data_IF_418674750220
#
_entry.id   IF_418674750220
#
_cell.length_a   1.000
_cell.length_b   1.000
_cell.length_c   1.000
_cell.angle_alpha   90.00
_cell.angle_beta   90.00
_cell.angle_gamma   90.00
#
_symmetry.space_group_name_H-M   'P 1'
#
loop_
_entity.id
_entity.type
_entity.pdbx_description
1 polymer ?
#
# COMPACT_ATOMS: atom_id res chain seq x y z
N UNK A 1 -15.17 9.80 0.96
CA UNK A 1 -14.45 9.34 -0.37
C UNK A 1 -14.85 8.18 -0.73
N UNK A 2 -14.98 7.64 -1.81
CA UNK A 2 -14.56 5.81 -1.85
C UNK A 2 -13.42 5.51 -1.48
N UNK A 3 -13.67 4.33 -1.10
CA UNK A 3 -11.85 4.03 -0.22
C UNK A 3 -11.61 2.78 -1.94
N UNK A 4 -9.85 3.19 -1.94
CA UNK A 4 -9.58 2.68 -2.96
C UNK A 4 -8.57 1.77 -2.72
N UNK A 5 -8.71 0.74 -3.60
CA UNK A 5 -7.27 -0.06 -3.41
C UNK A 5 -5.80 0.08 -2.60
N UNK A 6 -4.84 -0.36 -2.39
CA UNK A 6 -3.90 0.03 -2.01
C UNK A 6 -3.31 0.73 -0.92
N UNK A 7 -4.48 1.80 -0.63
CA UNK A 7 -4.56 2.30 0.50
C UNK A 7 -4.74 2.18 1.98
N UNK A 8 -4.08 1.61 2.33
CA UNK A 8 -4.65 1.02 3.53
C UNK A 8 -5.40 2.08 4.53
N UNK A 9 -6.44 1.19 5.20
CA UNK A 9 -8.32 2.37 5.94
C UNK A 9 -7.53 1.38 7.07
N UNK A 10 -7.17 1.98 8.26
CA UNK A 10 -6.92 1.77 9.71
C UNK A 10 -7.97 1.45 10.50
N UNK A 11 -9.17 2.21 9.98
CA UNK A 11 -9.87 1.97 10.51
C UNK A 11 -11.17 0.08 10.28
N UNK A 12 -10.79 0.01 8.88
CA UNK A 12 -11.27 -0.79 8.17
C UNK A 12 -10.14 -2.39 8.72
N UNK A 13 -8.96 -1.41 8.93
CA UNK A 13 -8.36 -2.80 9.83
C UNK A 13 -8.81 -3.66 11.18
N UNK A 14 -9.66 -2.67 11.73
CA UNK A 14 -10.27 -2.50 13.10
C UNK A 14 -11.48 -3.08 12.94
N UNK A 15 -12.53 -2.92 11.80
CA UNK A 15 -13.45 -3.37 12.12
C UNK A 15 -14.20 -2.23 12.09
N UNK A 16 -14.28 -0.65 12.21
CA UNK A 16 -14.49 0.53 12.90
C UNK A 16 -15.18 1.55 12.00
N UNK A 17 -16.06 2.03 11.88
CA UNK A 17 -16.42 3.10 11.50
C UNK A 17 -15.19 4.42 11.46
N UNK A 18 -15.70 5.43 10.76
CA UNK A 18 -13.98 6.37 10.73
C UNK A 18 -14.80 7.64 11.66
N UNK A 19 -15.79 7.66 12.19
CA UNK A 19 -15.87 8.54 13.51
C UNK A 19 -16.28 7.84 15.09
N UNK A 20 -15.14 6.27 15.24
CA UNK A 20 -14.86 5.78 15.96
C UNK A 20 -14.41 6.33 17.23
N UNK A 21 -14.67 6.29 18.49
CA UNK A 21 -13.75 7.25 19.74
C UNK A 21 -12.22 6.33 19.97
N UNK A 22 -11.63 6.87 20.35
CA UNK A 22 -10.46 5.87 21.36
C UNK A 22 -10.57 4.71 22.31
N UNK A 23 -11.72 5.25 22.75
CA UNK A 23 -11.97 3.96 23.53
C UNK A 23 -12.42 2.74 22.78
N UNK A 24 -12.87 2.88 21.78
CA UNK A 24 -13.66 1.60 20.35
C UNK A 24 -12.27 0.91 19.93
N UNK A 25 -11.22 1.85 19.87
CA UNK A 25 -10.30 1.50 18.99
C UNK A 25 -9.50 0.79 20.14
N UNK A 26 -8.96 0.92 21.35
CA UNK A 26 -8.26 -0.04 21.97
C UNK A 26 -9.22 -1.07 22.41
N UNK A 27 -10.57 -1.25 22.49
CA UNK A 27 -11.45 -1.95 22.59
C UNK A 27 -11.38 -3.16 21.10
N UNK A 28 -11.55 -2.71 20.09
CA UNK A 28 -11.53 -3.57 19.26
C UNK A 28 -9.99 -4.38 18.66
N UNK A 29 -9.08 -3.02 18.51
CA UNK A 29 -8.08 -3.95 18.59
C UNK A 29 -7.32 -4.97 19.80
N UNK A 30 -8.07 -5.08 20.63
CA UNK A 30 -7.21 -5.94 21.69
C UNK A 30 -7.85 -7.26 21.50
N UNK A 31 -9.07 -6.90 20.97
CA UNK A 31 -10.40 -7.89 20.94
C UNK A 31 -9.84 -9.12 19.58
N UNK A 32 -9.07 -8.21 18.48
CA UNK A 32 -8.74 -8.39 17.06
C UNK A 32 -7.12 -9.17 17.11
N UNK A 33 -6.73 -8.80 18.14
CA UNK A 33 -4.99 -9.04 18.39
C UNK A 33 -5.17 -10.36 19.04
N UNK A 34 -6.03 -10.57 20.21
CA UNK A 34 -6.12 -12.18 20.79
C UNK A 34 -6.88 -12.98 19.93
N UNK A 35 -8.11 -12.51 18.96
CA UNK A 35 -8.59 -13.77 18.20
C UNK A 35 -7.02 -14.39 17.11
N UNK A 36 -6.39 -13.12 16.51
CA UNK A 36 -5.23 -13.43 15.95
C UNK A 36 -4.16 -14.50 16.45
N UNK A 37 -3.75 -14.13 17.86
CA UNK A 37 -3.18 -14.95 18.51
C UNK A 37 -3.74 -16.18 19.33
N UNK A 38 -4.75 -16.71 18.80
CA UNK A 38 -5.79 -17.86 19.33
C UNK A 38 -5.60 -18.77 17.68
N UNK A 39 -6.18 -17.74 16.98
CA UNK A 39 -6.07 -18.19 15.31
C UNK A 39 -4.11 -19.37 15.46
N UNK A 40 -3.51 -18.11 15.65
CA UNK A 40 -1.87 -18.70 15.40
C UNK A 40 -1.00 -19.92 16.57
N UNK A 41 -1.39 -20.02 17.99
CA UNK A 41 -1.74 -20.83 18.46
C UNK A 41 -2.17 -22.36 18.58
N UNK A 42 -3.37 -22.52 17.08
CA UNK A 42 -3.98 -23.52 16.64
C UNK A 42 -3.49 -24.48 15.58
N UNK A 43 -3.25 -23.87 15.26
CA UNK A 43 -2.38 -24.08 13.40
C UNK A 43 -1.06 -24.82 13.45
N UNK A 44 -0.61 -25.68 13.00
CA UNK A 44 0.51 -25.51 12.32
C UNK A 44 1.03 -24.51 11.46
N UNK A 45 2.32 -24.26 11.93
CA UNK A 45 3.05 -22.20 11.62
C UNK A 45 3.86 -22.74 10.18
N UNK A 46 3.26 -23.09 9.42
CA UNK A 46 3.89 -22.76 7.87
C UNK A 46 4.50 -21.57 7.71
N UNK A 47 5.81 -21.66 7.29
CA UNK A 47 6.76 -20.06 6.28
C UNK A 47 5.24 -18.66 6.02
N UNK A 48 4.78 -19.73 5.18
CA UNK A 48 3.87 -18.27 4.73
C UNK A 48 2.87 -17.80 5.23
N UNK A 49 2.13 -19.24 6.34
CA UNK A 49 1.52 -18.65 7.39
C UNK A 49 2.05 -17.59 8.55
N UNK A 50 2.74 -17.67 8.56
CA UNK A 50 4.09 -17.05 9.36
C UNK A 50 3.95 -15.91 8.97
N UNK A 51 4.41 -15.66 7.87
CA UNK A 51 4.88 -14.51 7.03
C UNK A 51 2.77 -13.60 6.94
N UNK A 52 1.86 -13.87 6.43
CA UNK A 52 0.80 -13.53 6.90
C UNK A 52 0.36 -13.04 8.41
N UNK A 53 0.92 -13.62 9.03
CA UNK A 53 0.57 -13.48 10.61
C UNK A 53 0.97 -12.28 11.09
N UNK A 54 2.39 -12.12 10.49
CA UNK A 54 3.17 -11.12 11.33
C UNK A 54 2.91 -10.02 10.81
N UNK A 55 2.33 -9.82 9.28
CA UNK A 55 1.61 -8.84 8.77
C UNK A 55 0.58 -8.47 9.18
N UNK A 56 -0.28 -9.30 9.97
CA UNK A 56 -2.14 -8.72 10.32
C UNK A 56 -1.37 -8.01 11.49
N UNK A 57 -1.07 -8.76 12.60
CA UNK A 57 0.11 -8.18 13.59
C UNK A 57 0.40 -6.97 13.45
N UNK A 58 1.66 -6.69 12.61
CA UNK A 58 1.95 -5.25 12.40
C UNK A 58 0.64 -4.44 11.54
N UNK A 59 -0.08 -4.59 11.05
CA UNK A 59 -1.25 -3.91 10.71
C UNK A 59 -2.06 -3.62 11.76
N UNK A 60 -2.68 -4.57 12.23
CA UNK A 60 -3.54 -4.25 13.79
C UNK A 60 -2.59 -2.96 15.15
N UNK A 61 -1.44 -3.18 14.79
CA UNK A 61 -0.50 -2.56 15.85
C UNK A 61 -0.60 -1.17 15.49
N UNK A 62 -0.38 -0.86 13.85
CA UNK A 62 -0.42 0.31 13.31
C UNK A 62 -1.66 0.89 13.20
N UNK A 63 -2.50 0.22 13.30
CA UNK A 63 -4.13 0.72 13.93
C UNK A 63 -4.38 1.40 15.07
N UNK A 64 -3.74 0.64 16.04
CA UNK A 64 -3.83 1.53 17.13
C UNK A 64 -3.21 2.73 17.27
N UNK A 65 -2.28 2.43 16.96
CA UNK A 65 -1.01 3.36 16.76
C UNK A 65 -1.34 4.73 16.27
N UNK A 66 -2.11 4.20 15.22
CA UNK A 66 -2.62 5.69 14.32
C UNK A 66 -4.02 5.91 14.70
N UNK A 67 -4.84 5.71 15.20
CA UNK A 67 -6.10 5.49 15.68
C UNK A 67 -6.52 5.57 17.13
N UNK A 68 -5.76 5.74 17.91
CA UNK A 68 -5.88 6.16 19.49
C UNK A 68 -5.65 7.42 19.86
N UNK A 69 -5.19 8.06 19.30
CA UNK A 69 -4.35 9.30 19.44
C UNK A 69 -5.36 10.65 18.59
N UNK A 70 -5.99 11.55 18.31
CA UNK A 70 -6.88 12.56 17.67
C UNK A 70 -5.79 12.84 16.54
N UNK A 71 -4.36 13.57 17.39
CA UNK A 71 -3.83 14.39 16.32
C UNK A 71 -3.22 13.50 15.20
N UNK A 72 -2.45 12.11 15.27
CA UNK A 72 -2.13 11.25 14.29
C UNK A 72 -3.15 10.74 13.42
N UNK A 73 -4.46 10.68 14.11
CA UNK A 73 -5.57 10.09 13.61
C UNK A 73 -5.75 11.27 12.15
N UNK A 74 -6.11 12.85 12.76
CA UNK A 74 -6.01 12.93 11.50
C UNK A 74 -5.14 13.48 10.75
N UNK A 75 -3.73 13.42 11.05
CA UNK A 75 -2.76 13.94 9.99
C UNK A 75 -2.91 12.51 8.95
N UNK A 76 -3.28 11.15 9.79
CA UNK A 76 -3.30 10.05 8.81
C UNK A 76 -4.35 10.29 7.58
N UNK A 77 -5.44 10.22 8.02
CA UNK A 77 -6.48 10.67 7.41
C UNK A 77 -6.30 11.54 6.44
N UNK A 78 -6.20 13.25 6.79
CA UNK A 78 -5.51 14.14 5.69
C UNK A 78 -4.89 13.44 4.97
N UNK A 79 -3.36 13.48 5.54
CA UNK A 79 -2.50 12.57 4.24
C UNK A 79 -2.62 11.22 3.06
N UNK A 80 -3.89 10.74 3.58
CA UNK A 80 -4.35 9.53 2.78
C UNK A 80 -5.59 10.46 1.69
N UNK A 81 -6.62 10.97 2.04
CA UNK A 81 -7.22 11.55 1.92
C UNK A 81 -6.97 12.99 0.10
N UNK A 82 -5.75 13.33 0.86
CA UNK A 82 -5.06 14.51 -0.19
C UNK A 82 -4.36 13.94 -1.23
N UNK A 83 -3.87 12.39 -1.26
CA UNK A 83 -3.45 11.45 -1.82
C UNK A 83 -4.09 11.00 -2.97
N UNK A 84 -5.37 10.56 -2.38
CA UNK A 84 -6.57 10.27 -3.28
C UNK A 84 -6.92 11.19 -3.99
N UNK A 85 -6.97 12.54 -3.67
CA UNK A 85 -7.73 13.55 -4.92
C UNK A 85 -6.47 14.13 -5.87
N UNK A 86 -5.10 13.77 -5.09
CA UNK A 86 -4.03 13.93 -5.85
C UNK A 86 -4.23 12.78 -7.40
N UNK A 87 -4.15 11.57 -6.70
CA UNK A 87 -4.74 10.82 -8.19
C UNK A 87 -5.86 10.80 -8.61
N UNK A 88 -7.06 11.76 -8.33
CA UNK A 88 -7.86 11.74 -9.11
C UNK A 88 -7.85 13.02 -10.17
N UNK A 89 -7.03 14.26 -9.85
CA UNK A 89 -6.18 15.48 -10.40
C UNK A 89 -5.48 14.74 -11.46
N UNK A 90 -4.46 14.11 -11.14
CA UNK A 90 -4.06 13.62 -12.24
C UNK A 90 -4.92 12.33 -13.07
N UNK A 91 -5.68 11.59 -12.73
CA UNK A 91 -6.81 10.89 -13.84
C UNK A 91 -7.07 11.61 -14.86
N UNK A 92 -7.73 13.01 -13.78
CA UNK A 92 -8.48 13.85 -14.79
C UNK A 92 -7.97 15.09 -15.83
N UNK A 93 -6.61 15.23 -15.33
CA UNK A 93 -5.51 15.72 -16.28
C UNK A 93 -5.40 14.86 -17.65
N UNK A 94 -4.89 13.51 -17.39
CA UNK A 94 -4.51 12.73 -18.26
C UNK A 94 -5.93 12.86 -19.38
N UNK A 95 -7.39 12.83 -18.76
CA UNK A 95 -8.00 12.28 -19.31
C UNK A 95 -8.97 13.91 -20.23
N UNK A 96 -8.40 14.94 -20.02
CA UNK A 96 -8.40 15.64 -20.45
C UNK A 96 -7.40 16.51 -21.23
N UNK A 97 -6.40 15.67 -21.29
CA UNK A 97 -5.08 15.95 -21.95
C UNK A 97 -4.19 17.05 -21.66
N UNK A 98 -4.98 17.44 -20.19
CA UNK A 98 -4.39 18.82 -19.77
C UNK A 98 -2.57 18.71 -19.58
N UNK A 99 -2.12 19.99 -20.10
CA UNK A 99 -0.55 20.09 -19.87
C UNK A 99 0.38 19.83 -18.91
N UNK A 100 -0.64 20.12 -17.63
CA UNK A 100 0.09 19.74 -16.06
C UNK A 100 0.15 18.04 -15.84
N UNK A 101 -0.39 17.44 -16.85
CA UNK A 101 -0.61 15.88 -16.31
C UNK A 101 0.16 15.43 -15.97
N UNK A 102 1.26 15.70 -16.76
CA UNK A 102 3.05 14.73 -16.34
C UNK A 102 3.60 15.50 -15.25
N UNK A 103 3.72 16.66 -14.65
CA UNK A 103 3.82 17.38 -13.60
C UNK A 103 3.20 16.92 -12.02
N UNK A 104 1.87 16.60 -12.46
CA UNK A 104 0.92 15.64 -11.45
C UNK A 104 1.41 14.39 -11.43
N UNK A 105 1.69 13.59 -12.38
CA UNK A 105 2.09 12.34 -12.18
C UNK A 105 3.27 12.33 -11.14
N UNK A 106 4.61 13.29 -11.42
CA UNK A 106 6.11 13.07 -11.04
C UNK A 106 5.07 13.91 -9.52
N UNK A 107 4.24 14.51 -9.16
CA UNK A 107 4.29 15.08 -7.70
C UNK A 107 3.29 13.63 -7.33
N UNK A 108 2.70 12.72 -7.18
CA UNK A 108 2.11 12.08 -7.09
C UNK A 108 3.24 10.30 -7.00
N UNK A 109 3.60 10.85 -7.90
CA UNK A 109 4.84 9.23 -7.95
C UNK A 109 5.67 9.68 -6.58
N UNK A 110 6.16 10.58 -6.08
CA UNK A 110 6.72 11.17 -5.10
C UNK A 110 6.03 10.49 -3.64
N UNK A 111 5.05 11.46 -3.65
CA UNK A 111 3.86 11.69 -2.64
C UNK A 111 3.54 10.08 -2.68
N UNK A 112 3.34 9.40 -2.78
CA UNK A 112 2.79 7.84 -2.95
C UNK A 112 4.15 7.12 -2.37
N UNK A 113 5.06 7.18 -2.43
CA UNK A 113 6.18 6.36 -2.17
C UNK A 113 6.52 6.73 -0.88
N UNK A 114 6.60 8.25 -0.58
CA UNK A 114 7.21 9.17 0.87
C UNK A 114 5.76 8.16 1.69
N UNK A 115 4.32 7.78 1.51
CA UNK A 115 3.19 8.04 2.12
C UNK A 115 3.72 6.49 2.43
N UNK A 116 3.65 5.52 1.66
CA UNK A 116 4.20 4.17 1.97
C UNK A 116 4.58 3.95 2.85
N UNK A 117 6.36 4.27 2.65
CA UNK A 117 7.23 4.70 3.19
C UNK A 117 6.73 4.88 4.90
N UNK A 118 6.08 5.75 5.04
CA UNK A 118 6.17 6.23 6.69
C UNK A 118 5.38 5.75 6.74
N UNK A 119 3.83 5.33 6.51
CA UNK A 119 2.46 4.85 7.08
C UNK A 119 2.38 3.29 7.14
N UNK A 120 3.44 2.86 5.85
CA UNK A 120 3.22 0.91 5.65
C UNK A 120 4.78 0.67 6.04
N UNK A 121 5.85 1.04 6.15
CA UNK A 121 6.98 0.41 6.51
C UNK A 121 7.31 0.81 7.75
N UNK A 122 8.03 2.07 8.56
CA UNK A 122 8.09 2.70 8.90
C UNK A 122 7.06 2.70 10.60
N UNK A 123 6.27 3.40 10.31
CA UNK A 123 4.69 3.13 11.26
C UNK A 123 4.60 1.63 11.97
N UNK A 124 4.21 0.99 10.93
CA UNK A 124 4.15 0.07 11.37
C UNK A 124 5.10 -1.47 12.23
N UNK A 125 6.44 -0.99 11.76
CA UNK A 125 7.56 -1.39 12.43
C UNK A 125 7.81 -0.95 13.46
N UNK A 126 7.70 0.29 13.88
CA UNK A 126 7.48 0.90 15.00
C UNK A 126 6.46 0.87 16.13
N UNK A 127 4.87 0.38 15.66
CA UNK A 127 4.18 0.11 16.29
C UNK A 127 4.11 -1.15 17.12
N UNK A 128 5.39 -1.99 16.73
CA UNK A 128 5.40 -2.77 17.39
C UNK A 128 6.37 -2.71 18.52
N UNK A 129 6.83 -1.47 19.03
CA UNK A 129 7.88 -1.45 20.02
C UNK A 129 6.33 -0.50 21.22
N UNK A 130 5.38 -0.09 20.71
CA UNK A 130 5.04 0.83 21.53
C UNK A 130 4.43 -0.25 22.91
N UNK A 131 4.49 0.08 23.65
CA UNK A 131 4.37 -0.55 25.20
C UNK A 131 2.69 -1.45 24.94
N UNK A 132 1.53 -0.42 24.60
CA UNK A 132 0.24 -1.09 24.63
C UNK A 132 0.08 -2.14 23.55
N UNK A 133 0.48 -1.98 22.50
CA UNK A 133 0.93 -3.31 21.49
C UNK A 133 1.77 -4.28 21.18
N UNK A 134 3.25 -4.39 22.43
CA UNK A 134 3.77 -5.11 23.05
C UNK A 134 3.05 -5.81 24.26
N UNK A 135 2.73 -5.40 24.96
CA UNK A 135 1.36 -6.09 25.75
C UNK A 135 0.21 -7.21 24.79
N UNK A 136 -0.28 -6.27 24.00
CA UNK A 136 -0.89 -7.29 23.72
C UNK A 136 -0.85 -8.14 22.79
N UNK A 137 0.14 -7.87 22.03
CA UNK A 137 -0.03 -8.88 20.55
C UNK A 137 1.64 -9.47 21.11
N UNK A 138 2.28 -9.69 21.86
CA UNK A 138 3.53 -10.13 22.67
C UNK A 138 4.75 -9.93 21.57
N UNK A 139 4.51 -8.94 20.58
CA UNK A 139 5.49 -8.38 19.73
C UNK A 139 6.98 -8.45 20.66
N UNK A 140 8.01 -9.10 19.88
CA UNK A 140 9.22 -9.27 20.46
C UNK A 140 10.25 -9.02 19.41
N UNK A 141 11.47 -9.39 19.94
CA UNK A 141 12.61 -8.89 18.84
C UNK A 141 12.92 -9.95 17.75
N UNK A 142 12.07 -11.40 17.48
CA UNK A 142 12.07 -12.30 16.55
C UNK A 142 11.12 -11.52 15.55
N UNK A 143 10.06 -11.18 15.66
CA UNK A 143 9.13 -10.35 15.02
C UNK A 143 9.34 -9.85 14.63
N UNK A 144 9.94 -8.31 15.28
CA UNK A 144 10.85 -7.49 14.18
C UNK A 144 11.58 -7.49 13.45
N UNK A 145 12.30 -8.59 13.78
CA UNK A 145 13.48 -9.24 12.50
C UNK A 145 13.07 -9.67 11.39
N UNK A 146 11.76 -10.32 11.64
CA UNK A 146 11.35 -10.98 10.34
C UNK A 146 10.07 -9.97 9.58
N UNK A 147 9.80 -8.79 10.31
CA UNK A 147 8.33 -8.45 10.09
C UNK A 147 9.06 -7.00 9.00
N UNK A 148 10.89 -6.32 9.08
CA UNK A 148 10.94 -5.52 8.43
C UNK A 148 10.75 -6.27 6.67
N UNK A 149 11.48 -7.62 6.12
CA UNK A 149 11.09 -7.77 4.80
C UNK A 149 9.58 -7.77 4.59
N UNK A 150 9.15 -8.30 5.37
CA UNK A 150 7.53 -8.72 5.02
C UNK A 150 6.18 -7.41 4.85
N UNK A 151 7.10 -6.44 5.30
CA UNK A 151 6.39 -5.00 5.55
C UNK A 151 6.60 -4.07 4.08
N UNK A 152 8.25 -4.40 3.88
CA UNK A 152 9.05 -4.00 2.39
C UNK A 152 8.02 -4.72 1.17
N UNK A 153 8.00 -6.07 1.59
CA UNK A 153 7.26 -6.76 -0.04
C UNK A 153 5.80 -6.25 0.12
N UNK A 154 4.83 -5.99 1.54
CA UNK A 154 3.62 -5.24 1.72
C UNK A 154 3.81 -4.19 0.97
N UNK A 155 4.56 -3.33 1.24
CA UNK A 155 4.91 -2.01 0.33
C UNK A 155 4.63 -2.15 -0.82
N UNK A 156 5.34 -3.07 -1.62
CA UNK A 156 5.56 -3.07 -2.85
C UNK A 156 4.10 -3.29 -3.35
N UNK A 157 3.32 -4.65 -2.81
CA UNK A 157 2.33 -4.97 -3.37
C UNK A 157 1.08 -3.77 -3.14
N UNK A 158 1.22 -3.16 -2.28
CA UNK A 158 0.15 -1.82 -2.93
C UNK A 158 0.51 -1.25 -3.35
N UNK A 159 1.77 -0.64 -3.75
CA UNK A 159 2.14 0.58 -5.03
C UNK A 159 2.06 -0.08 -6.26
N UNK A 160 2.38 -1.36 -6.41
CA UNK A 160 1.74 -2.35 -7.65
C UNK A 160 0.05 -1.98 -8.22
N UNK A 161 -0.70 -2.46 -6.87
CA UNK A 161 -2.32 -2.07 -6.65
C UNK A 161 -2.47 -0.63 -7.14
N UNK A 162 -1.59 0.23 -6.41
CA UNK A 162 -2.21 1.45 -7.21
C UNK A 162 -1.61 1.80 -8.64
N UNK A 163 -0.47 1.47 -9.20
CA UNK A 163 0.12 1.42 -10.34
C UNK A 163 -1.12 0.97 -11.72
N UNK A 164 -1.71 -0.49 -11.21
CA UNK A 164 -2.88 -1.00 -11.95
C UNK A 164 -3.87 -0.49 -12.17
N UNK A 165 -4.21 0.73 -11.91
CA UNK A 165 -5.14 1.41 -11.91
C UNK A 165 -4.91 2.28 -12.46
N UNK A 166 -3.93 3.05 -12.49
CA UNK A 166 -3.89 4.55 -12.74
C UNK A 166 -4.17 4.46 -14.49
N UNK A 167 -3.97 5.78 -14.88
CA UNK A 167 -4.33 5.95 -16.09
C UNK A 167 -2.58 5.64 -16.88
N UNK A 168 -2.10 4.62 -16.99
CA UNK A 168 -0.82 3.98 -18.03
C UNK A 168 -0.34 5.45 -18.73
N UNK A 169 -0.24 6.04 -19.04
CA UNK A 169 0.84 6.66 -20.07
C UNK A 169 2.06 5.54 -19.95
N UNK A 170 1.81 4.45 -20.59
CA UNK A 170 2.77 3.84 -21.38
C UNK A 170 3.65 4.94 -22.20
N UNK A 171 4.63 5.11 -21.94
CA UNK A 171 5.78 6.04 -22.99
C UNK A 171 5.45 5.23 -24.21
N UNK A 172 5.18 6.91 -25.01
CA UNK A 172 4.94 6.92 -26.20
C UNK A 172 4.57 5.54 -27.29
N UNK A 173 3.08 4.98 -27.66
CA UNK A 173 3.03 3.40 -28.04
C UNK A 173 4.38 3.40 -29.44
N UNK A 174 4.94 2.50 -29.18
CA UNK A 174 6.11 2.35 -30.02
C UNK A 174 6.12 2.41 -31.38
N UNK A 175 6.55 3.14 -32.22
CA UNK A 175 6.35 3.81 -33.43
C UNK A 175 7.04 2.09 -34.63
N UNK A 176 5.61 1.59 -34.84
CA UNK A 176 6.12 0.50 -35.40
C UNK A 176 6.12 1.06 -36.82
N UNK A 177 6.42 1.34 -37.60
CA UNK A 177 6.73 1.98 -39.08
C UNK A 177 6.55 0.88 -39.83
N UNK A 178 5.59 0.20 -39.35
CA UNK A 178 4.79 -1.08 -40.83
C UNK A 178 5.32 -1.02 -42.40
N UNK A 179 5.69 -0.14 -42.60
CA UNK A 179 6.38 0.00 -43.90
C UNK A 179 7.68 0.00 -44.23
N UNK A 180 8.43 0.36 -43.08
CA UNK A 180 9.88 0.21 -42.68
C UNK A 180 10.14 -1.91 -42.43
N UNK A 181 8.93 -2.38 -41.63
CA UNK A 181 9.06 -3.32 -41.30
C UNK A 181 8.57 -4.01 -43.03
N UNK A 182 7.61 -3.56 -43.45
CA UNK A 182 7.52 -4.40 -44.59
C UNK A 182 8.09 -4.48 -45.80
N UNK A 183 8.96 -3.61 -45.76
CA UNK A 183 10.47 -3.29 -46.82
C UNK A 183 11.15 -4.34 -46.68
N UNK A 184 11.63 -4.78 -45.08
CA UNK A 184 12.40 -5.58 -44.14
C UNK A 184 12.20 -6.92 -44.70
N UNK A 185 10.46 -7.52 -44.91
CA UNK A 185 9.93 -8.87 -44.65
C UNK A 185 10.13 -8.56 -46.44
N UNK A 186 10.22 -8.04 -47.27
CA UNK A 186 10.25 -8.21 -48.29
C UNK A 186 11.33 -8.34 -48.98
N UNK A 187 12.30 -7.91 -48.54
CA UNK A 187 13.67 -7.89 -48.74
C UNK A 187 14.49 -9.79 -48.08
N UNK A 188 13.87 -9.85 -46.86
CA UNK A 188 13.80 -10.97 -46.29
C UNK A 188 13.61 -12.49 -46.97
N UNK A 189 12.25 -12.22 -47.67
CA UNK A 189 11.41 -13.20 -48.72
C UNK A 189 12.65 -13.38 -49.68
N UNK A 190 13.07 -11.72 -50.90
CA UNK A 190 13.65 -12.22 -51.95
C UNK A 190 15.33 -12.83 -52.43
N UNK A 191 15.21 -12.95 -50.05
CA UNK A 191 16.66 -13.54 -50.12
C UNK A 191 17.77 -12.38 -50.36
N UNK A 192 17.60 -11.07 -50.08
CA UNK A 192 18.42 -10.06 -50.58
C UNK A 192 19.07 -9.22 -49.16
N UNK A 193 18.87 -9.73 -47.88
CA UNK A 193 19.44 -9.26 -46.94
C UNK A 193 19.39 -11.08 -46.38
N UNK A 194 20.93 -11.30 -46.10
CA UNK A 194 21.70 -12.36 -45.44
C UNK A 194 22.31 -11.72 -44.00
#
# INVERSE_FOLDING_TARGET
>A
MADKPGYVNYFEVLELPEDAKPGEVRKNYKRKMKDLLFEIGGVEITEEKRARYLLEMAKLNAALCVLRENDVRDEYWSARNDLMALEDRWAGAVAEKAPNAEDLRKEYDTKIRDFLAKYVEELMLAAGRDKECVEASQWDSNHERHASRILRHYRHVLYHQILERLPFTEVTPPHVDWTERGKFVKSVLAGEVR
#
